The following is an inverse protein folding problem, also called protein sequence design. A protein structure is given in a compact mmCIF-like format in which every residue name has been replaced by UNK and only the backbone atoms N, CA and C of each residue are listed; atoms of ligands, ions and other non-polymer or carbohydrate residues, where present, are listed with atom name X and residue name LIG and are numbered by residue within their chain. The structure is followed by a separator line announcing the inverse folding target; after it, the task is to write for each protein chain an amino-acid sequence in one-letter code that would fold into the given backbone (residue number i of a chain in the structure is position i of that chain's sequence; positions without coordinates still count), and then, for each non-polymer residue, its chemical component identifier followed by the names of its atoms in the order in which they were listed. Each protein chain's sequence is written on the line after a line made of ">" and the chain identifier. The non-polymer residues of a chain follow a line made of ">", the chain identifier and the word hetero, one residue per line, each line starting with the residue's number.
data_IF_124553238981
#
_entry.id   IF_124553238981
#
_cell.length_a   1.000
_cell.length_b   1.000
_cell.length_c   1.000
_cell.angle_alpha   90.00
_cell.angle_beta   90.00
_cell.angle_gamma   90.00
#
_symmetry.space_group_name_H-M   'P 1'
#
loop_
_entity.id
_entity.type
_entity.pdbx_description
1 polymer ?
#
# COMPACT_ATOMS: atom_id res chain seq x y z
N UNK A 1 17.19 14.45 -18.21
CA UNK A 1 17.09 14.57 -16.20
C UNK A 1 17.46 13.21 -15.81
N UNK A 2 18.03 13.37 -14.73
CA UNK A 2 18.59 11.98 -14.09
C UNK A 2 17.57 11.05 -13.91
N UNK A 3 17.40 10.00 -14.69
CA UNK A 3 16.24 8.53 -14.70
C UNK A 3 16.18 8.18 -13.19
N UNK A 4 17.43 8.30 -12.38
CA UNK A 4 17.17 8.06 -10.97
C UNK A 4 16.80 8.55 -10.30
N UNK A 5 16.59 10.46 -10.34
CA UNK A 5 15.79 10.93 -9.98
C UNK A 5 14.24 11.13 -10.09
N UNK A 6 14.21 11.06 -11.17
CA UNK A 6 12.46 10.55 -11.90
C UNK A 6 12.06 9.53 -11.27
N UNK A 7 12.47 8.42 -10.94
CA UNK A 7 11.77 7.21 -10.56
C UNK A 7 11.35 7.70 -9.07
N UNK A 8 12.56 7.55 -7.82
CA UNK A 8 12.68 8.45 -6.81
C UNK A 8 11.14 9.53 -6.43
N UNK A 9 11.26 10.67 -7.46
CA UNK A 9 9.93 11.91 -7.39
C UNK A 9 8.89 10.88 -7.76
N UNK A 10 8.99 10.11 -8.79
CA UNK A 10 7.10 9.28 -8.61
C UNK A 10 7.26 8.55 -7.37
N UNK A 11 7.93 7.57 -6.93
CA UNK A 11 7.65 6.90 -5.89
C UNK A 11 7.59 8.10 -4.72
N UNK A 12 7.99 9.24 -4.21
CA UNK A 12 7.53 9.93 -2.74
C UNK A 12 6.13 10.46 -3.57
N UNK A 13 5.82 10.60 -4.64
CA UNK A 13 4.69 11.36 -5.20
C UNK A 13 3.34 10.49 -4.83
N UNK A 14 3.83 9.27 -5.00
CA UNK A 14 2.74 8.17 -4.76
C UNK A 14 2.37 8.36 -2.74
N UNK A 15 3.78 8.04 -2.06
CA UNK A 15 4.07 7.49 -0.67
C UNK A 15 3.36 8.84 -0.14
N UNK A 16 3.71 10.22 -0.23
CA UNK A 16 3.42 11.15 0.63
C UNK A 16 1.84 11.48 0.18
N UNK A 17 0.76 10.30 -0.69
CA UNK A 17 -0.32 10.45 -1.06
C UNK A 17 -1.08 9.98 0.14
N UNK A 18 -2.01 10.26 2.04
CA UNK A 18 -2.15 9.53 2.77
C UNK A 18 -3.11 8.03 2.13
N UNK A 19 -2.34 7.35 2.78
CA UNK A 19 -2.81 5.81 2.94
C UNK A 19 -4.10 5.87 3.59
N UNK A 20 -5.31 5.23 2.70
CA UNK A 20 -6.84 4.93 3.38
C UNK A 20 -7.42 4.49 2.68
N UNK A 21 -8.36 3.21 3.63
CA UNK A 21 -9.24 2.13 2.31
C UNK A 21 -10.55 2.77 2.04
N UNK A 22 -10.89 4.42 2.81
CA UNK A 22 -11.98 5.10 2.45
C UNK A 22 -11.74 6.22 1.30
N UNK A 23 -10.88 5.75 0.74
CA UNK A 23 -10.17 6.82 -0.51
C UNK A 23 -10.21 6.07 -2.07
N UNK A 24 -9.42 6.82 -2.93
CA UNK A 24 -9.71 6.24 -4.24
C UNK A 24 -9.22 4.71 -3.76
N UNK A 25 -9.27 3.86 -5.23
CA UNK A 25 -9.30 2.22 -5.06
C UNK A 25 -8.51 2.29 -6.44
N UNK A 26 -8.26 3.36 -7.29
CA UNK A 26 -7.91 3.07 -9.07
C UNK A 26 -6.33 4.60 -8.97
N UNK A 27 -5.98 4.67 -9.72
CA UNK A 27 -5.07 5.59 -10.37
C UNK A 27 -5.56 6.91 -10.58
N UNK A 28 -6.86 6.91 -11.64
CA UNK A 28 -7.24 7.90 -12.05
C UNK A 28 -7.74 8.89 -10.72
N UNK A 29 -8.03 8.11 -9.66
CA UNK A 29 -8.89 8.76 -8.52
C UNK A 29 -8.09 9.06 -7.56
N UNK A 30 -6.39 8.66 -7.58
CA UNK A 30 -6.05 8.78 -6.43
C UNK A 30 -5.13 10.50 -6.34
N UNK A 31 -4.95 11.07 -7.33
CA UNK A 31 -4.87 12.13 -7.12
C UNK A 31 -5.97 13.35 -6.64
N UNK A 32 -6.79 13.20 -7.59
CA UNK A 32 -8.05 14.36 -7.15
C UNK A 32 -8.75 13.74 -5.58
N UNK A 33 -8.66 12.54 -5.42
CA UNK A 33 -9.11 12.38 -3.62
C UNK A 33 -8.36 12.89 -2.85
N UNK A 34 -6.99 12.88 -3.23
CA UNK A 34 -5.88 13.04 -2.46
C UNK A 34 -5.78 11.79 -1.33
N UNK A 35 -6.50 10.63 -0.98
CA UNK A 35 -5.94 10.03 -0.42
C UNK A 35 -5.90 8.17 -1.09
N UNK A 36 -5.92 7.35 -0.91
CA UNK A 36 -6.14 5.87 -1.26
C UNK A 36 -5.54 5.16 -0.93
N UNK A 37 -5.85 3.60 -1.23
CA UNK A 37 -5.56 2.63 -0.53
C UNK A 37 -4.52 2.22 -1.22
N UNK A 38 -4.07 0.53 -0.89
CA UNK A 38 -2.66 -0.18 -2.28
C UNK A 38 -2.85 -0.12 -3.84
N UNK A 39 -4.30 -0.43 -3.80
CA UNK A 39 -4.72 -0.61 -5.16
C UNK A 39 -4.07 0.52 -6.41
N UNK A 40 -4.71 1.56 -5.61
CA UNK A 40 -4.81 3.29 -5.91
C UNK A 40 -3.45 3.81 -6.32
N UNK A 41 -2.63 3.46 -5.22
CA UNK A 41 -1.43 3.82 -4.95
C UNK A 41 -0.60 3.26 -5.87
N UNK A 42 -0.30 1.57 -6.02
CA UNK A 42 -0.06 0.52 -6.80
C UNK A 42 -0.08 0.81 -8.34
N UNK A 43 -1.55 0.78 -8.66
CA UNK A 43 -1.79 1.26 -9.86
C UNK A 43 -1.30 2.67 -10.58
N UNK A 44 -1.31 4.16 -9.60
CA UNK A 44 -0.62 5.28 -10.21
C UNK A 44 0.73 4.23 -10.32
N UNK A 45 1.29 3.80 -9.28
CA UNK A 45 3.16 3.84 -9.82
C UNK A 45 3.40 3.18 -10.68
N UNK A 46 2.32 1.88 -11.65
CA UNK A 46 2.42 1.58 -12.85
C UNK A 46 2.23 2.42 -13.77
N UNK A 47 1.57 2.84 -13.81
CA UNK A 47 1.25 3.77 -14.78
C UNK A 47 2.45 4.68 -14.94
N UNK A 48 3.16 5.22 -14.01
CA UNK A 48 3.85 6.49 -13.73
C UNK A 48 5.20 5.91 -14.45
N UNK A 49 5.68 4.32 -14.06
CA UNK A 49 6.49 4.18 -14.52
C UNK A 49 6.66 3.53 -16.20
N UNK A 50 5.71 2.87 -16.56
CA UNK A 50 5.03 2.66 -17.78
C UNK A 50 5.16 4.08 -18.68
N UNK A 51 4.92 5.58 -18.05
CA UNK A 51 5.06 6.62 -18.65
C UNK A 51 6.24 7.11 -18.53
N UNK A 52 7.12 6.97 -18.06
CA UNK A 52 8.49 6.91 -17.75
C UNK A 52 9.53 5.83 -18.81
N UNK A 53 8.78 4.80 -19.30
CA UNK A 53 9.04 4.37 -20.45
C UNK A 53 9.86 2.89 -19.41
N UNK A 54 9.54 2.42 -17.71
CA UNK A 54 10.05 0.93 -17.55
C UNK A 54 8.79 0.10 -17.76
N UNK A 55 9.19 -1.11 -18.04
CA UNK A 55 8.29 -2.25 -17.55
C UNK A 55 7.88 -2.04 -16.22
N UNK A 56 6.55 -1.99 -16.28
CA UNK A 56 6.17 -2.08 -14.91
C UNK A 56 4.91 -3.09 -14.51
N UNK A 57 4.71 -4.36 -13.63
CA UNK A 57 3.58 -5.14 -13.40
C UNK A 57 2.84 -5.07 -11.73
N UNK A 58 2.15 -5.48 -11.60
CA UNK A 58 1.01 -5.57 -10.19
C UNK A 58 1.62 -7.00 -9.53
N UNK A 59 1.88 -7.31 -8.67
CA UNK A 59 2.51 -8.01 -7.38
C UNK A 59 1.69 -7.86 -6.49
N UNK A 60 1.27 -9.40 -5.60
CA UNK A 60 0.24 -9.62 -4.58
C UNK A 60 0.35 -10.52 -3.81
N UNK A 61 0.42 -10.22 -2.38
CA UNK A 61 0.60 -11.37 -1.54
C UNK A 61 -0.42 -11.41 -0.34
N UNK A 62 -0.93 -12.29 0.11
CA UNK A 62 -1.69 -12.36 1.73
C UNK A 62 -0.56 -11.93 2.88
N UNK A 63 -0.96 -11.29 3.41
CA UNK A 63 -0.79 -10.79 4.62
C UNK A 63 -1.85 -10.41 6.08
N UNK A 64 -1.20 -10.55 7.25
CA UNK A 64 -2.35 -10.50 8.18
C UNK A 64 -2.28 -8.83 8.50
N UNK A 65 -3.45 -8.35 8.54
CA UNK A 65 -4.14 -6.61 9.12
C UNK A 65 -3.32 -6.58 10.20
N UNK A 66 -3.09 -5.58 10.34
CA UNK A 66 -2.50 -4.69 11.84
C UNK A 66 -2.81 -4.62 13.00
N UNK A 67 -2.30 -5.56 13.71
CA UNK A 67 -3.16 -5.39 15.36
C UNK A 67 -3.99 -4.46 16.33
N UNK A 68 -3.90 -3.67 14.78
CA UNK A 68 -4.67 -1.94 15.23
C UNK A 68 -5.50 -1.43 14.11
N UNK A 69 -6.57 -0.57 14.21
CA UNK A 69 -7.25 -0.56 15.90
C UNK A 69 -7.85 -1.90 16.77
N UNK A 70 -8.38 -1.78 17.42
CA UNK A 70 -8.86 -3.45 18.26
C UNK A 70 -10.30 -4.05 17.63
N UNK A 71 -10.70 -3.36 16.50
CA UNK A 71 -12.00 -4.05 15.91
C UNK A 71 -11.16 -5.44 15.06
N UNK A 72 -9.60 -4.81 14.47
CA UNK A 72 -9.23 -6.13 13.85
C UNK A 72 -9.68 -7.44 14.38
N UNK A 73 -9.22 -7.56 15.69
CA UNK A 73 -9.89 -8.68 16.06
C UNK A 73 -11.67 -9.31 16.74
N UNK A 74 -12.27 -8.66 16.08
CA UNK A 74 -13.66 -9.16 15.82
C UNK A 74 -14.08 -9.52 14.49
N UNK A 75 -12.92 -9.63 13.42
CA UNK A 75 -12.97 -9.88 11.98
C UNK A 75 -12.96 -11.46 12.41
N UNK A 76 -13.67 -12.23 11.23
CA UNK A 76 -13.61 -13.56 11.30
C UNK A 76 -12.09 -14.27 10.89
N UNK A 77 -11.81 -12.99 10.09
CA UNK A 77 -10.40 -13.29 9.70
C UNK A 77 -9.71 -11.89 9.56
N UNK A 78 -8.32 -12.17 9.18
CA UNK A 78 -7.51 -11.06 9.29
C UNK A 78 -6.43 -11.23 8.24
N UNK A 79 -6.98 -12.26 7.43
CA UNK A 79 -5.98 -12.36 5.98
C UNK A 79 -6.66 -11.56 5.29
N UNK A 80 -5.51 -10.71 4.56
CA UNK A 80 -6.16 -9.77 3.30
C UNK A 80 -5.40 -9.97 2.49
N UNK A 81 -4.86 -9.15 1.27
CA UNK A 81 -3.72 -9.53 0.21
C UNK A 81 -3.68 -8.31 -0.15
N UNK A 82 -2.45 -7.65 -0.06
CA UNK A 82 -1.97 -6.78 -0.34
C UNK A 82 -1.42 -6.32 -2.22
N UNK A 83 -1.05 -5.37 -2.07
CA UNK A 83 -1.01 -5.19 -4.06
C UNK A 83 0.21 -3.68 -4.16
N UNK A 84 1.07 -4.10 -4.85
CA UNK A 84 2.08 -3.51 -5.10
C UNK A 84 2.81 -3.22 -6.57
N UNK A 85 3.87 -2.69 -6.85
CA UNK A 85 4.29 -2.25 -8.33
C UNK A 85 5.64 -3.00 -8.15
N UNK A 86 5.87 -3.99 -9.07
CA UNK A 86 7.21 -4.74 -9.45
C UNK A 86 7.42 -3.50 -10.87
N UNK A 87 8.83 -3.25 -11.07
CA UNK A 87 9.30 -2.74 -11.74
C UNK A 87 11.14 -2.98 -12.68
N UNK A 88 10.71 -3.32 -13.69
CA UNK A 88 12.66 -3.41 -14.67
C UNK A 88 13.57 -2.66 -14.35
N UNK A 89 14.40 -2.90 -13.82
CA UNK A 89 15.56 -1.69 -13.61
C UNK A 89 16.84 -2.76 -13.65
N UNK A 90 17.42 -2.30 -14.60
CA UNK A 90 19.23 -2.94 -14.87
C UNK A 90 18.78 -4.54 -15.10
N UNK A 91 17.33 -5.11 -15.52
CA UNK A 91 17.12 -6.37 -16.15
C UNK A 91 16.92 -7.38 -15.01
N UNK A 92 16.74 -6.40 -13.64
CA UNK A 92 15.83 -7.35 -12.69
C UNK A 92 14.70 -6.73 -11.98
N UNK A 93 13.65 -7.27 -11.74
CA UNK A 93 12.29 -7.18 -11.31
C UNK A 93 12.70 -6.84 -9.90
N UNK A 94 12.12 -5.00 -9.36
CA UNK A 94 12.26 -4.30 -8.36
C UNK A 94 10.75 -4.20 -7.87
N UNK A 95 10.68 -4.47 -6.51
CA UNK A 95 9.36 -4.47 -5.71
C UNK A 95 9.65 -3.08 -5.26
N UNK A 96 8.59 -2.12 -5.93
CA UNK A 96 8.13 -0.74 -5.03
C UNK A 96 6.85 -0.91 -4.71
N UNK A 97 6.68 -0.52 -2.98
CA UNK A 97 5.44 -0.09 -2.35
C UNK A 97 5.91 0.92 -1.66
N UNK A 98 4.25 1.86 -2.31
CA UNK A 98 4.74 3.20 -1.42
C UNK A 98 3.34 3.16 -1.01
N UNK A 99 2.91 2.16 -0.24
CA UNK A 99 1.57 2.18 0.60
C UNK A 99 1.60 3.20 1.41
N UNK A 100 2.12 2.86 2.70
CA UNK A 100 1.90 3.74 3.92
C UNK A 100 2.84 5.36 3.76
N UNK A 101 2.07 6.27 3.78
CA UNK A 101 2.62 7.59 3.64
C UNK A 101 3.46 7.73 5.44
N UNK A 102 4.37 8.51 5.19
CA UNK A 102 4.93 8.85 6.55
C UNK A 102 4.65 9.13 7.57
N UNK A 103 3.37 10.15 7.84
CA UNK A 103 2.84 10.44 9.06
C UNK A 103 2.21 9.17 9.64
N UNK A 104 2.66 7.62 9.37
CA UNK A 104 1.92 6.30 9.87
C UNK A 104 2.83 5.63 10.83
N UNK A 105 4.59 6.24 10.22
CA UNK A 105 5.46 5.78 10.94
C UNK A 105 5.38 5.56 12.55
N UNK A 106 4.95 6.53 13.32
CA UNK A 106 4.67 7.10 14.42
C UNK A 106 3.88 5.48 15.35
N UNK A 107 2.67 5.07 14.28
CA UNK A 107 2.29 3.97 15.00
C UNK A 107 2.93 2.34 14.56
N UNK A 108 4.23 2.42 14.33
CA UNK A 108 4.83 1.12 13.58
C UNK A 108 4.96 0.98 11.85
N UNK A 109 3.59 1.35 11.32
CA UNK A 109 3.26 0.65 10.40
C UNK A 109 4.85 1.27 9.24
N UNK A 110 5.19 0.11 8.62
CA UNK A 110 6.56 0.22 7.75
C UNK A 110 6.15 1.33 6.77
N UNK A 111 7.09 2.11 6.70
CA UNK A 111 6.77 3.46 5.69
C UNK A 111 8.57 3.42 5.04
N UNK A 112 7.94 2.61 3.64
CA UNK A 112 9.24 2.41 2.81
C UNK A 112 10.19 3.96 2.15
N UNK A 113 11.37 3.81 2.89
CA UNK A 113 12.28 4.85 1.51
C UNK A 113 12.79 3.81 0.35
N UNK A 114 12.83 4.68 -0.74
CA UNK A 114 13.42 4.24 -1.93
C UNK A 114 14.70 4.89 -2.77
N UNK A 115 15.92 3.75 -3.03
CA UNK A 115 16.90 4.57 -3.50
C UNK A 115 17.11 5.12 -5.27
N UNK A 116 15.54 4.17 -5.25
CA UNK A 116 15.38 4.62 -7.25
C UNK A 116 15.73 2.79 -7.69
N UNK A 117 16.56 2.09 -7.06
CA UNK A 117 17.23 1.33 -7.82
C UNK A 117 17.30 -0.16 -7.42
N UNK A 118 17.29 -0.47 -5.59
CA UNK A 118 16.11 -1.37 -5.23
C UNK A 118 15.69 -2.09 -4.48
N UNK A 119 14.86 -2.73 -3.86
CA UNK A 119 13.72 -3.11 -3.97
C UNK A 119 13.38 -2.42 -2.76
N UNK A 120 12.19 -1.88 -2.46
CA UNK A 120 11.81 -1.03 -0.96
C UNK A 120 11.44 -2.27 -0.27
N UNK A 121 11.55 -1.87 0.96
CA UNK A 121 10.50 -2.72 2.46
C UNK A 121 9.23 -2.75 1.96
N UNK A 122 8.50 -3.98 2.35
CA UNK A 122 7.22 -4.05 1.61
C UNK A 122 6.65 -3.39 3.26
N UNK A 123 5.24 -3.19 2.64
CA UNK A 123 4.14 -2.16 3.49
C UNK A 123 4.03 -3.44 4.76
N UNK A 124 3.46 -4.42 4.33
CA UNK A 124 3.11 -5.60 4.80
C UNK A 124 3.86 -7.20 4.53
N UNK A 125 4.42 -7.84 5.57
CA UNK A 125 5.01 -8.85 5.07
C UNK A 125 4.27 -9.70 4.62
N UNK A 126 5.16 -10.34 3.50
CA UNK A 126 4.72 -11.30 3.08
C UNK A 126 3.97 -12.96 3.63
N UNK A 127 2.44 -13.30 3.24
CA UNK A 127 2.37 -14.39 4.29
C UNK A 127 2.72 -15.70 2.80
N UNK A 128 3.38 -16.23 2.27
CA UNK A 128 3.72 -16.92 0.95
C UNK A 128 4.13 -16.27 0.09
N UNK A 129 4.60 -17.29 -1.21
CA UNK A 129 4.85 -16.23 -2.86
C UNK A 129 4.11 -15.00 -2.84
N UNK A 130 5.06 -14.18 -3.49
CA UNK A 130 4.25 -13.11 -4.47
C UNK A 130 3.93 -13.62 -5.55
N UNK A 131 3.01 -13.28 -6.01
CA UNK A 131 1.84 -13.88 -6.97
C UNK A 131 1.98 -12.29 -8.08
N UNK A 132 2.02 -12.65 -9.08
CA UNK A 132 2.51 -11.78 -10.59
C UNK A 132 1.44 -12.85 -11.36
N UNK A 133 0.93 -11.68 -12.78
CA UNK A 133 -0.27 -11.70 -13.73
C UNK A 133 0.93 -13.13 -14.30
N UNK A 134 0.22 -14.15 -14.52
CA UNK A 134 0.87 -15.64 -15.31
C UNK A 134 0.94 -16.69 -14.28
N UNK A 135 0.97 -16.44 -13.20
CA UNK A 135 1.58 -17.28 -11.86
C UNK A 135 0.37 -18.41 -11.77
N UNK A 136 -0.80 -18.19 -11.84
CA UNK A 136 -1.40 -18.96 -11.75
C UNK A 136 -3.32 -18.35 -10.99
N UNK A 137 -4.03 -18.92 -9.86
CA UNK A 137 -4.54 -18.20 -9.74
C UNK A 137 -4.18 -17.38 -8.68
N UNK A 138 -5.04 -15.99 -8.26
CA UNK A 138 -4.79 -14.61 -7.66
C UNK A 138 -4.88 -15.03 -6.10
N UNK A 139 -4.14 -14.47 -4.89
CA UNK A 139 -3.80 -15.21 -4.12
C UNK A 139 -5.40 -14.51 -3.11
N UNK A 140 -6.36 -15.70 -2.61
CA UNK A 140 -7.79 -14.94 -2.16
C UNK A 140 -8.02 -15.12 -0.44
N UNK A 141 -7.98 -14.46 0.19
CA UNK A 141 -8.17 -14.05 1.58
C UNK A 141 -9.13 -15.24 1.83
N UNK A 142 -9.03 -15.57 3.06
CA UNK A 142 -10.11 -16.52 3.46
C UNK A 142 -10.45 -17.68 2.46
N UNK A 143 -9.76 -18.31 1.44
CA UNK A 143 -9.99 -19.46 0.75
C UNK A 143 -10.98 -20.66 1.48
N UNK A 144 -10.33 -20.93 2.62
CA UNK A 144 -10.81 -21.66 3.28
C UNK A 144 -12.81 -21.95 4.12
N UNK A 145 -13.06 -20.57 4.23
CA UNK A 145 -14.30 -20.06 5.07
C UNK A 145 -15.18 -20.24 3.58
N UNK A 146 -16.41 -20.66 3.88
CA UNK A 146 -17.74 -21.02 3.44
C UNK A 146 -18.26 -19.57 3.56
N UNK A 147 -18.52 -18.17 2.97
CA UNK A 147 -18.77 -17.39 3.72
C UNK A 147 -20.22 -17.05 4.21
N UNK A 148 -20.62 -16.70 5.28
CA UNK A 148 -21.87 -16.41 5.73
C UNK A 148 -21.56 -15.11 7.00
N UNK A 149 -21.60 -14.07 6.27
CA UNK A 149 -21.87 -12.55 7.23
C UNK A 149 -20.40 -12.29 7.54
N UNK A 150 -19.91 -11.32 6.60
CA UNK A 150 -18.84 -9.78 7.01
C UNK A 150 -19.50 -8.99 7.86
N UNK A 151 -19.94 -9.15 9.01
CA UNK A 151 -20.99 -8.05 9.44
C UNK A 151 -19.40 -7.36 10.51
N UNK A 152 -18.23 -7.55 10.22
CA UNK A 152 -17.37 -6.99 11.13
C UNK A 152 -16.94 -6.11 10.35
N UNK A 153 -16.28 -6.31 8.70
CA UNK A 153 -15.56 -5.90 7.94
C UNK A 153 -16.01 -4.11 7.66
N UNK A 154 -17.35 -3.68 7.78
CA UNK A 154 -17.68 -2.07 7.53
C UNK A 154 -17.39 -1.82 9.17
N UNK A 155 -17.63 -2.07 10.21
CA UNK A 155 -16.84 -1.95 11.44
C UNK A 155 -15.94 -1.38 11.46
N UNK A 156 -14.55 -2.30 11.16
CA UNK A 156 -13.35 -2.42 10.94
C UNK A 156 -12.57 -1.77 10.08
N UNK A 157 -13.32 -1.58 8.67
CA UNK A 157 -12.87 -0.39 7.83
C UNK A 157 -12.85 0.96 8.39
N UNK A 158 -13.88 1.61 9.28
CA UNK A 158 -14.50 2.61 9.48
C UNK A 158 -13.46 2.66 10.63
N UNK A 159 -13.42 1.91 11.54
CA UNK A 159 -12.45 2.25 12.92
C UNK A 159 -11.02 2.30 12.23
N UNK A 160 -10.53 1.44 11.39
CA UNK A 160 -8.97 1.52 10.76
C UNK A 160 -8.88 3.15 10.19
N UNK A 161 -9.56 3.75 9.29
CA UNK A 161 -9.84 4.73 8.73
C UNK A 161 -9.64 6.09 9.74
N UNK A 162 -10.58 5.83 10.75
CA UNK A 162 -10.48 6.37 11.90
C UNK A 162 -9.27 6.63 13.14
N UNK A 163 -8.73 4.85 13.02
CA UNK A 163 -7.25 5.39 13.59
C UNK A 163 -6.39 5.94 13.13
N UNK A 164 -5.99 5.79 11.47
CA UNK A 164 -5.23 6.14 10.11
C UNK A 164 -5.20 7.51 10.05
N UNK A 165 -6.36 8.18 10.73
CA UNK A 165 -6.50 9.75 10.53
C UNK A 165 -5.95 10.60 11.83
N UNK A 166 -6.08 9.58 13.38
CA UNK A 166 -5.86 9.84 14.63
C UNK A 166 -4.26 9.69 14.66
N UNK A 167 -3.60 8.49 13.92
CA UNK A 167 -2.04 8.62 14.29
C UNK A 167 -1.21 10.07 13.35
N UNK A 168 -1.93 9.99 12.25
CA UNK A 168 -1.52 11.22 12.17
C UNK A 168 -1.27 12.62 12.54
N UNK A 169 -2.67 12.80 12.77
CA UNK A 169 -2.85 14.21 13.78
C UNK A 169 -2.34 13.71 14.94
N UNK A 170 -1.47 13.23 15.62
CA UNK A 170 -0.65 12.87 17.03
C UNK A 170 0.94 13.37 16.23
N UNK A 171 0.78 12.88 15.23
CA UNK A 171 2.53 13.14 14.85
C UNK A 171 2.52 14.51 14.52
N UNK A 172 1.30 15.36 13.46
CA UNK A 172 1.78 16.76 13.56
C UNK A 172 1.69 17.65 14.58
N UNK A 173 1.05 17.46 15.58
CA UNK A 173 0.95 17.89 17.32
C UNK A 173 2.36 17.98 17.89
N UNK A 174 2.96 16.59 17.39
CA UNK A 174 4.54 16.41 18.15
C UNK A 174 5.10 17.55 17.43
N UNK A 175 5.12 17.64 16.17
CA UNK A 175 5.76 18.62 15.16
C UNK A 175 5.48 19.56 14.68
N UNK A 176 5.28 20.85 15.48
CA UNK A 176 4.51 21.74 14.95
C UNK A 176 5.28 22.42 13.48
N UNK A 177 6.41 22.26 13.21
CA UNK A 177 7.82 23.37 12.30
C UNK A 177 7.86 22.78 11.34
N UNK A 178 7.32 22.07 10.68
CA UNK A 178 7.86 21.77 9.39
C UNK A 178 6.87 22.52 8.12
N UNK A 179 6.54 23.76 7.97
CA UNK A 179 6.29 24.28 6.21
C UNK A 179 7.74 25.23 5.90
#
# INVERSE_FOLDING_TARGET
>A
MDARAERIALFLTVRNVPYATDGAHDAEALMSVGRGDCLAKSAYLISGFRALGYQARRVRWLYHLPDQPAEVWSLISREDVHTAAEVLIECRWRLVDATHDPGLASAGLVVAEWDGRTDTVPAYEPKGPLWRPGDGPEPRPNADVDELDDAGGDGYQKAFNRWLRAVRAQTERAWPGSR
#
